data_IF_366867431697
#
_entry.id   IF_366867431697
#
_cell.length_a   1.000
_cell.length_b   1.000
_cell.length_c   1.000
_cell.angle_alpha   90.00
_cell.angle_beta   90.00
_cell.angle_gamma   90.00
#
_symmetry.space_group_name_H-M   'P 1'
#
loop_
_entity.id
_entity.type
_entity.pdbx_description
1 polymer ?
#
# COMPACT_ATOMS: atom_id res chain seq x y z
N UNK A 1 6.22 -8.69 -19.21
CA UNK A 1 6.82 -8.76 -17.89
C UNK A 1 6.29 -7.37 -16.97
N UNK A 2 5.63 -7.46 -15.76
CA UNK A 2 4.98 -6.50 -15.28
C UNK A 2 5.23 -5.15 -14.54
N UNK A 3 5.70 -4.50 -15.18
CA UNK A 3 5.59 -3.19 -15.40
C UNK A 3 4.92 -2.88 -14.68
N UNK A 4 4.51 -2.19 -13.18
CA UNK A 4 3.58 -1.59 -12.60
C UNK A 4 3.37 -0.21 -13.47
N UNK A 5 2.11 0.42 -12.85
CA UNK A 5 1.76 1.92 -14.11
C UNK A 5 3.40 2.80 -13.71
N UNK A 6 3.82 3.34 -14.59
CA UNK A 6 5.00 4.41 -14.86
C UNK A 6 4.51 5.41 -14.20
N UNK A 7 5.39 5.93 -13.52
CA UNK A 7 5.52 7.64 -12.39
C UNK A 7 4.72 8.74 -13.03
N UNK A 8 5.35 8.91 -14.64
CA UNK A 8 4.04 9.70 -15.54
C UNK A 8 3.02 9.42 -15.20
N UNK A 9 2.08 8.60 -15.87
CA UNK A 9 1.09 8.22 -15.65
C UNK A 9 -0.22 8.44 -14.66
N UNK A 10 0.89 7.54 -13.54
CA UNK A 10 0.30 7.84 -11.84
C UNK A 10 0.19 8.71 -11.14
N UNK A 11 1.13 9.73 -11.92
CA UNK A 11 0.98 11.35 -11.12
C UNK A 11 -0.01 12.17 -11.93
N UNK A 12 -0.14 11.45 -13.53
CA UNK A 12 -1.31 12.16 -14.23
C UNK A 12 -2.74 11.92 -13.40
N UNK A 13 -2.47 10.64 -12.53
CA UNK A 13 -4.15 9.82 -12.24
C UNK A 13 -4.29 10.58 -10.86
N UNK A 14 -3.09 10.69 -10.22
CA UNK A 14 -2.94 11.63 -9.07
C UNK A 14 -3.78 12.98 -8.85
N UNK A 15 -2.92 13.42 -10.35
CA UNK A 15 -3.50 15.02 -10.95
C UNK A 15 -4.82 15.69 -10.60
N UNK A 16 -5.96 14.05 -11.22
CA UNK A 16 -6.89 14.25 -11.86
C UNK A 16 -7.92 14.12 -10.90
N UNK A 17 -7.00 13.11 -9.34
CA UNK A 17 -7.76 13.09 -8.37
C UNK A 17 -8.13 13.96 -7.55
N UNK A 18 -6.97 14.95 -7.37
CA UNK A 18 -6.51 16.40 -6.53
C UNK A 18 -7.21 17.53 -7.06
N UNK A 19 -7.36 17.50 -8.25
CA UNK A 19 -7.74 18.24 -9.33
C UNK A 19 -9.25 19.27 -8.39
N UNK A 20 -10.37 18.24 -8.32
CA UNK A 20 -11.55 18.71 -7.52
C UNK A 20 -11.54 18.54 -6.24
N UNK A 21 -12.19 19.52 -5.90
CA UNK A 21 -12.48 20.08 -4.31
C UNK A 21 -13.25 19.15 -3.53
N UNK A 22 -13.90 17.58 -4.36
CA UNK A 22 -14.29 16.68 -3.57
C UNK A 22 -12.94 15.46 -4.01
N UNK A 23 -12.29 15.35 -4.98
CA UNK A 23 -11.46 14.40 -5.59
C UNK A 23 -10.50 14.41 -4.37
N UNK A 24 -10.09 15.56 -3.87
CA UNK A 24 -8.81 15.62 -3.26
C UNK A 24 -9.49 15.19 -1.61
N UNK A 25 -10.29 15.49 -1.33
CA UNK A 25 -10.73 14.45 0.03
C UNK A 25 -10.86 13.13 -0.04
N UNK A 26 -10.88 12.10 -1.09
CA UNK A 26 -10.76 11.05 -0.80
C UNK A 26 -9.71 10.70 -0.13
N UNK A 27 -9.97 9.60 1.09
CA UNK A 27 -9.02 8.74 1.87
C UNK A 27 -7.90 8.47 0.79
N UNK A 28 -6.85 8.29 1.18
CA UNK A 28 -5.60 8.46 0.34
C UNK A 28 -5.75 6.71 0.50
N UNK A 29 -6.42 5.58 1.93
CA UNK A 29 -6.22 4.52 1.83
C UNK A 29 -7.50 4.30 0.73
N UNK A 30 -8.80 5.02 0.51
CA UNK A 30 -9.16 4.32 -0.56
C UNK A 30 -9.02 4.84 -1.98
N UNK A 31 -8.22 6.09 -2.42
CA UNK A 31 -7.54 6.24 -4.01
C UNK A 31 -6.91 4.76 -3.97
N UNK A 32 -5.63 4.34 -3.25
CA UNK A 32 -5.24 3.15 -3.36
C UNK A 32 -5.68 1.98 -3.45
N UNK A 33 -6.39 1.68 -3.51
CA UNK A 33 -7.71 -0.07 -3.11
C UNK A 33 -8.59 0.16 -4.29
N UNK A 34 -8.57 1.17 -5.22
CA UNK A 34 -9.40 1.65 -6.23
C UNK A 34 -8.85 1.29 -7.19
N UNK A 35 -8.94 -0.53 -7.92
CA UNK A 35 -8.75 -0.92 -9.01
C UNK A 35 -8.55 -0.45 -10.02
N UNK A 36 -9.40 0.41 -10.44
CA UNK A 36 -9.04 1.46 -11.79
C UNK A 36 -8.62 2.48 -11.69
N UNK A 37 -7.70 2.64 -10.82
CA UNK A 37 -6.06 3.94 -10.91
C UNK A 37 -5.08 2.91 -10.54
N UNK A 38 -5.21 2.29 -9.14
CA UNK A 38 -4.43 1.31 -8.99
C UNK A 38 -4.23 0.02 -8.78
N UNK A 39 -3.90 -0.94 -9.58
CA UNK A 39 -4.35 -2.32 -9.69
C UNK A 39 -3.49 -2.74 -9.04
N UNK A 40 -3.73 -4.16 -8.40
CA UNK A 40 -2.60 -5.01 -7.46
C UNK A 40 -2.52 -4.39 -6.20
N UNK A 41 -3.03 -3.32 -5.45
CA UNK A 41 -2.97 -3.16 -4.01
C UNK A 41 -4.10 -3.44 -3.46
N UNK A 42 -3.83 -4.56 -2.87
CA UNK A 42 -4.62 -5.25 -1.87
C UNK A 42 -4.09 -4.64 -0.31
N UNK A 43 -5.36 -5.07 0.63
CA UNK A 43 -5.02 -4.31 1.93
C UNK A 43 -3.68 -5.05 2.98
N UNK A 44 -3.03 -5.84 2.58
CA UNK A 44 -1.78 -5.75 2.85
C UNK A 44 -0.74 -5.08 1.96
N UNK A 45 -0.91 -5.52 1.04
CA UNK A 45 0.05 -4.41 0.05
C UNK A 45 -0.04 -2.97 0.66
N UNK A 46 -1.35 -2.74 1.06
CA UNK A 46 -1.56 -1.22 1.08
C UNK A 46 -1.06 -0.81 2.27
N UNK A 47 -0.56 -1.80 3.60
CA UNK A 47 -0.23 -1.60 4.98
C UNK A 47 1.41 -1.19 4.74
N UNK A 48 2.29 -2.30 4.06
CA UNK A 48 3.29 -2.22 3.55
C UNK A 48 3.64 -1.28 2.77
N UNK A 49 3.01 -0.26 1.81
CA UNK A 49 3.17 0.60 1.12
C UNK A 49 3.36 1.77 2.00
N UNK A 50 2.49 1.96 2.67
CA UNK A 50 2.56 3.55 3.39
C UNK A 50 3.10 3.22 4.30
N UNK A 51 3.72 1.85 5.22
CA UNK A 51 5.00 2.13 5.92
C UNK A 51 5.95 2.44 5.32
N UNK A 52 6.30 1.58 4.07
CA UNK A 52 7.85 2.12 2.98
C UNK A 52 7.68 3.29 2.99
N UNK A 53 6.56 4.07 2.67
CA UNK A 53 6.66 5.45 1.96
C UNK A 53 6.25 6.27 3.51
N UNK A 54 6.30 6.17 4.34
CA UNK A 54 6.57 6.61 5.44
C UNK A 54 5.17 8.10 5.99
N UNK A 55 4.01 7.42 5.01
CA UNK A 55 2.54 8.01 5.21
C UNK A 55 1.76 8.10 6.11
N UNK A 56 0.82 8.61 6.46
CA UNK A 56 -0.23 8.53 7.46
C UNK A 56 -1.36 7.75 6.80
N UNK A 57 -1.59 6.77 7.10
CA UNK A 57 -2.35 5.41 6.52
C UNK A 57 -4.79 6.69 6.55
N UNK A 58 -4.64 7.52 7.31
CA UNK A 58 -5.87 8.54 7.03
C UNK A 58 -5.70 10.05 6.38
N UNK A 59 -4.90 10.11 5.69
CA UNK A 59 -3.95 11.05 4.92
C UNK A 59 -5.57 11.61 4.27
N UNK A 60 -5.63 12.36 3.19
CA UNK A 60 -6.94 12.41 1.97
C UNK A 60 -5.32 12.90 0.82
N UNK A 61 -6.20 12.62 -0.43
CA UNK A 61 -5.15 13.04 -1.19
C UNK A 61 -4.63 13.94 -1.49
N UNK A 62 -5.43 15.30 -1.13
CA UNK A 62 -4.63 16.73 -0.93
C UNK A 62 -3.66 17.01 -0.34
N UNK A 63 -3.29 16.02 0.97
CA UNK A 63 -2.67 16.56 2.16
C UNK A 63 -1.19 16.16 1.79
N UNK A 64 -1.01 14.87 0.20
CA UNK A 64 0.26 14.79 0.08
C UNK A 64 0.56 15.47 -0.73
N UNK A 65 2.24 15.86 -0.43
CA UNK A 65 3.34 16.89 -1.85
C UNK A 65 3.40 15.71 -2.74
N UNK A 66 3.89 16.37 -3.87
CA UNK A 66 4.25 15.15 -5.32
C UNK A 66 5.71 14.67 -4.83
N UNK A 67 6.74 14.80 -3.34
CA UNK A 67 7.52 14.02 -2.93
C UNK A 67 6.97 12.78 -2.43
N UNK A 68 5.80 13.07 -1.28
CA UNK A 68 5.17 12.31 -1.16
C UNK A 68 4.41 11.18 -2.16
N UNK A 69 3.83 11.79 -3.26
CA UNK A 69 3.82 10.59 -3.58
C UNK A 69 4.37 9.68 -5.08
N UNK A 70 5.57 10.57 -5.11
CA UNK A 70 6.88 9.67 -5.77
C UNK A 70 7.48 8.77 -5.00
N UNK A 71 7.64 8.92 -3.53
CA UNK A 71 7.87 8.06 -2.84
C UNK A 71 6.82 6.58 -2.68
N UNK A 72 5.35 6.96 -2.45
CA UNK A 72 4.74 6.05 -2.58
C UNK A 72 4.50 5.16 -3.67
N UNK A 73 4.74 5.80 -4.71
CA UNK A 73 4.88 5.11 -6.20
C UNK A 73 6.12 4.31 -5.91
N UNK A 74 7.09 4.63 -5.93
CA UNK A 74 8.40 3.87 -5.58
C UNK A 74 7.97 2.17 -4.42
N UNK A 75 7.94 2.70 -3.77
CA UNK A 75 7.16 1.76 -2.87
C UNK A 75 6.00 0.87 -3.13
N UNK A 76 5.06 0.95 -3.85
CA UNK A 76 4.23 0.81 -4.05
C UNK A 76 4.54 -0.22 -5.39
N UNK A 77 5.28 0.26 -6.47
CA UNK A 77 5.87 -0.64 -7.48
C UNK A 77 7.30 -1.77 -6.51
N UNK A 78 7.93 -1.67 -5.43
CA UNK A 78 8.95 -2.20 -5.22
C UNK A 78 8.15 -3.44 -4.47
N UNK A 79 6.97 -2.99 -4.09
CA UNK A 79 6.25 -3.90 -2.73
C UNK A 79 5.57 -4.75 -3.76
N UNK A 80 4.76 -4.35 -4.80
CA UNK A 80 3.70 -5.41 -5.65
C UNK A 80 4.84 -6.33 -6.56
N UNK A 81 5.56 -5.89 -6.95
CA UNK A 81 6.95 -6.58 -7.86
C UNK A 81 7.30 -7.87 -6.90
N UNK A 82 7.91 -7.33 -5.69
CA UNK A 82 8.44 -8.55 -4.88
C UNK A 82 7.20 -9.21 -4.01
N UNK A 83 5.67 -8.90 -4.25
CA UNK A 83 4.98 -9.84 -3.83
C UNK A 83 4.66 -10.81 -5.24
N UNK A 84 4.41 -10.44 -6.40
CA UNK A 84 4.13 -10.95 -7.55
C UNK A 84 5.27 -12.03 -7.58
N UNK A 85 6.59 -11.79 -7.49
CA UNK A 85 7.71 -12.44 -7.77
C UNK A 85 7.83 -13.93 -6.82
N UNK A 86 6.99 -13.34 -5.31
CA UNK A 86 7.77 -14.50 -3.99
C UNK A 86 6.04 -15.53 -4.80
N UNK A 87 4.46 -14.82 -5.36
CA UNK A 87 3.33 -15.74 -4.97
C UNK A 87 4.03 -16.44 -6.85
N UNK A 88 4.45 -16.35 -7.30
CA UNK A 88 5.09 -16.99 -8.60
C UNK A 88 6.16 -17.86 -8.60
N UNK A 89 6.91 -17.70 -7.39
CA UNK A 89 7.97 -18.85 -6.83
C UNK A 89 7.21 -19.90 -6.50
N UNK A 90 6.31 -19.35 -5.69
CA UNK A 90 4.89 -20.20 -4.80
C UNK A 90 4.58 -21.50 -5.53
N UNK A 91 3.50 -20.74 -6.60
CA UNK A 91 2.90 -21.35 -7.91
C UNK A 91 3.64 -22.11 -8.45
N UNK A 92 4.70 -21.79 -8.92
CA UNK A 92 5.90 -22.64 -9.78
C UNK A 92 6.00 -24.08 -8.58
N UNK A 93 6.41 -23.48 -7.51
CA UNK A 93 6.84 -24.80 -6.08
C UNK A 93 5.70 -26.02 -5.97
N UNK A 94 4.18 -25.40 -5.95
CA UNK A 94 3.19 -26.00 -6.23
C UNK A 94 2.84 -27.01 -7.26
N UNK A 95 2.96 -26.54 -8.43
CA UNK A 95 2.68 -27.21 -9.77
C UNK A 95 1.44 -26.67 -10.02
N UNK A 96 1.25 -25.33 -10.02
CA UNK A 96 -0.41 -24.95 -10.24
C UNK A 96 -0.09 -23.56 -11.00
N UNK A 97 -0.37 -23.72 -11.98
CA UNK A 97 -0.23 -22.52 -13.54
C UNK A 97 -0.60 -21.22 -12.86
N UNK A 98 -1.21 -21.29 -12.22
CA UNK A 98 -2.38 -19.85 -11.40
C UNK A 98 -1.85 -19.16 -10.99
N UNK A 99 -2.06 -18.27 -10.81
CA UNK A 99 -1.26 -17.35 -9.60
C UNK A 99 -2.80 -16.86 -8.50
N UNK A 100 -4.09 -17.28 -9.13
CA UNK A 100 -5.46 -17.00 -8.56
C UNK A 100 -5.44 -17.75 -7.38
N UNK A 101 -4.78 -18.88 -7.08
CA UNK A 101 -4.50 -19.97 -5.97
C UNK A 101 -3.79 -19.61 -5.07
N UNK A 102 -2.92 -18.88 -4.93
CA UNK A 102 -2.44 -17.95 -4.29
C UNK A 102 -3.12 -17.03 -3.41
N UNK A 103 -4.05 -16.54 -3.84
CA UNK A 103 -4.47 -15.18 -2.92
C UNK A 103 -5.34 -14.92 -1.50
N UNK A 104 -4.59 -14.64 -0.70
CA UNK A 104 -5.36 -14.93 0.60
C UNK A 104 -3.59 -15.93 0.88
N UNK A 105 -2.96 -16.14 0.57
CA UNK A 105 -1.33 -16.80 1.15
C UNK A 105 -0.57 -16.10 1.50
N UNK A 106 -0.66 -14.76 1.84
CA UNK A 106 0.08 -14.32 2.21
C UNK A 106 1.39 -14.74 3.09
N UNK A 107 0.71 -15.62 3.91
CA UNK A 107 1.77 -16.55 4.75
C UNK A 107 2.57 -17.39 4.24
N UNK A 108 2.20 -17.89 3.28
CA UNK A 108 2.91 -19.13 2.50
C UNK A 108 3.96 -18.32 1.58
N UNK A 109 3.81 -17.13 1.27
CA UNK A 109 5.18 -16.32 0.40
C UNK A 109 6.01 -15.71 1.54
N UNK A 110 5.56 -15.75 2.90
CA UNK A 110 6.47 -14.95 3.68
C UNK A 110 8.47 -15.43 3.71
N UNK A 111 8.75 -16.32 3.41
CA UNK A 111 9.90 -17.02 3.03
C UNK A 111 10.85 -15.96 1.71
N UNK A 112 10.01 -15.48 0.85
CA UNK A 112 10.50 -14.97 -0.48
C UNK A 112 9.66 -13.27 -0.37
N UNK A 113 8.95 -12.70 0.42
CA UNK A 113 8.05 -11.70 0.47
C UNK A 113 7.96 -11.47 1.96
N UNK A 114 8.51 -10.70 3.10
CA UNK A 114 8.64 -10.63 4.53
C UNK A 114 7.50 -9.09 4.61
N UNK A 115 6.94 -9.50 5.25
CA UNK A 115 5.82 -8.89 5.86
C UNK A 115 6.93 -7.68 7.24
N UNK A 116 6.71 -6.35 6.92
CA UNK A 116 7.40 -5.60 7.40
C UNK A 116 6.16 -4.71 8.72
N UNK A 117 4.95 -4.69 8.60
CA UNK A 117 3.78 -4.19 9.56
C UNK A 117 2.48 -4.79 9.40
N UNK A 118 2.15 -5.74 8.01
CA UNK A 118 0.99 -6.35 8.43
C UNK A 118 1.14 -7.44 9.36
N UNK A 119 -0.30 -7.66 9.86
CA UNK A 119 -0.34 -8.88 11.09
C UNK A 119 0.94 -8.77 12.19
N UNK A 120 1.57 -7.76 12.19
CA UNK A 120 2.82 -7.79 13.02
C UNK A 120 2.45 -6.70 14.20
N UNK A 121 3.32 -7.36 15.81
CA UNK A 121 3.24 -6.63 16.98
C UNK A 121 4.04 -5.39 16.52
N UNK A 122 5.27 -5.77 16.41
CA UNK A 122 6.30 -5.02 16.20
C UNK A 122 6.76 -5.29 14.50
N UNK A 123 7.24 -4.04 14.34
CA UNK A 123 7.85 -3.64 12.98
C UNK A 123 9.08 -4.28 12.78
N UNK A 124 9.53 -4.45 11.84
CA UNK A 124 11.25 -5.12 11.00
C UNK A 124 11.62 -4.07 11.95
N UNK A 125 11.92 -2.72 12.07
CA UNK A 125 12.95 -1.60 12.61
C UNK A 125 12.14 -1.58 14.32
N UNK A 126 11.69 -2.22 14.72
CA UNK A 126 11.78 -2.04 15.91
C UNK A 126 10.00 -0.96 16.47
N UNK A 127 9.47 -0.86 15.99
CA UNK A 127 8.43 0.42 16.09
C UNK A 127 7.35 -0.51 16.21
N UNK A 128 6.52 -0.03 17.05
CA UNK A 128 5.46 -1.01 17.69
C UNK A 128 3.72 -0.33 16.59
N UNK A 129 3.84 -1.71 16.31
CA UNK A 129 2.14 -1.66 15.27
C UNK A 129 1.26 -1.81 15.79
N UNK A 130 0.32 -0.79 15.27
CA UNK A 130 -1.18 -0.43 15.75
C UNK A 130 -1.77 -0.95 14.46
N UNK A 131 -3.16 -1.35 14.65
CA UNK A 131 -4.05 -1.81 14.05
C UNK A 131 -5.73 -1.01 14.16
N UNK A 132 -5.70 -0.46 13.09
CA UNK A 132 -6.95 0.02 13.19
C UNK A 132 -8.29 0.15 11.83
N UNK A 133 -9.33 0.35 11.85
CA UNK A 133 -10.17 0.36 10.62
C UNK A 133 -9.60 1.24 9.88
N UNK A 134 -9.26 0.52 8.71
CA UNK A 134 -9.03 2.10 7.92
C UNK A 134 -10.61 3.08 7.11
N UNK A 135 -10.25 3.90 6.55
CA UNK A 135 -11.04 3.97 5.51
C UNK A 135 -12.09 3.74 4.57
N UNK A 136 -11.39 2.35 3.73
CA UNK A 136 -11.60 1.86 3.08
C UNK A 136 -12.47 0.34 3.50
N UNK A 137 -12.73 0.15 4.91
CA UNK A 137 -13.56 -0.36 5.58
C UNK A 137 -12.64 -2.06 6.05
N UNK A 138 -11.71 -2.32 6.14
CA UNK A 138 -10.40 -2.94 6.68
C UNK A 138 -9.34 -2.56 7.74
N UNK A 139 -8.88 -3.60 8.21
CA UNK A 139 -7.71 -3.12 9.33
C UNK A 139 -6.85 -2.52 8.35
N UNK A 140 -5.94 -1.33 8.63
CA UNK A 140 -4.67 -0.91 8.31
C UNK A 140 -3.98 -1.48 9.99
N UNK A 141 -2.17 -1.95 8.80
CA UNK A 141 -1.61 -2.07 10.26
C UNK A 141 -0.56 -1.20 9.67
N UNK A 142 -0.16 -0.30 11.08
CA UNK A 142 0.45 1.12 10.90
C UNK A 142 1.68 1.41 12.00
N UNK A 143 2.98 2.22 11.94
CA UNK A 143 3.86 2.28 12.61
C UNK A 143 3.36 3.87 12.94
N UNK A 144 2.91 4.47 13.87
CA UNK A 144 3.18 6.04 14.42
C UNK A 144 4.25 6.90 14.35
N UNK A 145 4.74 5.95 14.77
CA UNK A 145 6.10 7.16 14.95
C UNK A 145 6.80 7.15 13.66
N UNK A 146 6.79 6.24 12.44
CA UNK A 146 7.24 6.49 11.54
C UNK A 146 6.02 6.91 9.96
N UNK A 147 4.97 6.91 10.60
CA UNK A 147 4.30 7.31 9.49
C UNK A 147 3.26 8.78 10.22
N UNK A 148 4.50 9.33 9.87
CA UNK A 148 4.14 11.02 10.15
C UNK A 148 4.01 12.44 8.67
N UNK A 149 4.19 11.43 7.66
CA UNK A 149 3.96 12.60 6.59
C UNK A 149 2.86 12.77 6.31
N UNK A 150 2.21 14.03 5.33
CA UNK A 150 0.88 13.84 5.02
C UNK A 150 0.03 14.02 6.70
N UNK A 151 0.16 13.70 7.75
CA UNK A 151 -0.34 13.76 8.91
C UNK A 151 -1.04 15.45 8.96
N UNK A 152 -2.42 15.63 8.64
CA UNK A 152 -3.01 16.79 9.26
C UNK A 152 -3.52 16.60 10.45
N UNK A 153 -3.91 17.39 11.25
CA UNK A 153 -4.30 17.87 12.85
C UNK A 153 -6.06 17.15 12.75
N UNK A 154 -6.27 17.06 13.60
CA UNK A 154 -7.99 16.26 13.11
C UNK A 154 -8.41 14.91 12.95
N UNK A 155 -7.56 14.16 12.15
CA UNK A 155 -7.49 12.80 11.99
C UNK A 155 -7.20 12.32 12.36
N UNK A 156 -7.55 11.60 13.86
CA UNK A 156 -7.32 10.27 13.97
C UNK A 156 -7.84 8.79 13.78
N UNK A 157 -7.49 7.76 14.08
CA UNK A 157 -7.85 6.62 13.16
C UNK A 157 -9.57 6.22 14.19
#
# INVERSE_FOLDING_TARGET
GGDGLPLASFLGVVKRQCASGRGGRVPLARFLMDQSKTAGIGNYILSEILYKARVYPWAACRDLDNDDWVELHAAAQETIKASYTAQAELATANGEGSLSATRGTFEAIQPSFRLEVYRREVATDGGKVLAAEGPHGRTIFWVPERQVRARCAGREP
#
